data_IF_311409950647
#
_entry.id   IF_311409950647
#
_cell.length_a   1.000
_cell.length_b   1.000
_cell.length_c   1.000
_cell.angle_alpha   90.00
_cell.angle_beta   90.00
_cell.angle_gamma   90.00
#
_symmetry.space_group_name_H-M   'P 1'
#
loop_
_entity.id
_entity.type
_entity.pdbx_description
1 polymer ?
#
# COMPACT_ATOMS: atom_id res chain seq x y z
N UNK A 1 -13.46 -18.97 1.24
CA UNK A 1 -12.19 -19.28 2.13
C UNK A 1 -10.92 -19.11 1.03
N UNK A 2 -9.42 -18.71 1.55
CA UNK A 2 -8.72 -18.59 0.23
C UNK A 2 -7.53 -19.76 1.58
N UNK A 3 -7.85 -21.09 1.29
CA UNK A 3 -7.09 -21.85 1.52
C UNK A 3 -5.60 -21.59 1.62
N UNK A 4 -4.95 -20.67 1.63
CA UNK A 4 -3.19 -20.42 1.95
C UNK A 4 -3.12 -21.43 3.11
N UNK A 5 -3.28 -22.56 2.64
CA UNK A 5 -1.51 -23.24 3.33
C UNK A 5 -0.60 -23.40 2.65
N UNK A 6 -0.01 -22.25 3.53
CA UNK A 6 1.54 -21.45 3.22
C UNK A 6 2.64 -22.71 4.53
N UNK A 7 1.92 -23.25 5.42
CA UNK A 7 2.41 -23.38 6.46
C UNK A 7 3.44 -24.07 6.19
N UNK A 8 3.92 -24.54 5.71
CA UNK A 8 5.35 -25.31 5.93
C UNK A 8 6.49 -25.86 4.44
N UNK A 9 6.89 -24.93 3.89
CA UNK A 9 7.79 -25.28 2.35
C UNK A 9 8.87 -24.26 1.84
N UNK A 10 9.52 -23.08 2.79
CA UNK A 10 9.98 -22.12 2.67
C UNK A 10 11.20 -21.69 3.85
N UNK A 11 11.78 -22.11 4.08
CA UNK A 11 13.37 -21.77 4.86
C UNK A 11 13.31 -20.33 4.09
N UNK A 12 13.09 -19.02 3.65
CA UNK A 12 13.05 -17.76 3.67
C UNK A 12 13.45 -17.44 4.80
N UNK A 13 14.48 -16.71 4.84
CA UNK A 13 15.21 -15.51 5.69
C UNK A 13 14.09 -14.91 6.10
N UNK A 14 13.92 -14.58 7.20
CA UNK A 14 13.07 -14.04 7.62
C UNK A 14 13.08 -12.28 7.77
N UNK A 15 13.78 -12.12 6.49
CA UNK A 15 14.16 -10.33 5.94
C UNK A 15 13.75 -9.92 4.63
N UNK A 16 12.73 -10.88 3.96
CA UNK A 16 12.59 -11.07 2.30
C UNK A 16 11.67 -9.67 3.02
N UNK A 17 11.54 -8.29 2.44
CA UNK A 17 10.37 -7.03 2.24
C UNK A 17 9.62 -7.75 0.88
N UNK A 18 10.39 -8.61 -0.05
CA UNK A 18 9.49 -8.92 -1.32
C UNK A 18 8.31 -9.77 -0.61
N UNK A 19 8.58 -10.73 0.03
CA UNK A 19 7.39 -11.96 0.82
C UNK A 19 6.15 -10.76 1.53
N UNK A 20 6.95 -9.72 2.26
CA UNK A 20 5.50 -8.57 2.98
C UNK A 20 4.30 -7.89 2.07
N UNK A 21 5.85 -7.62 0.61
CA UNK A 21 5.03 -6.82 -0.13
C UNK A 21 4.09 -7.88 -0.81
N UNK A 22 4.29 -8.97 -1.02
CA UNK A 22 3.37 -9.99 -1.50
C UNK A 22 1.80 -10.65 -0.78
N UNK A 23 2.20 -10.62 0.62
CA UNK A 23 1.58 -11.00 1.69
C UNK A 23 0.43 -9.56 1.42
N UNK A 24 1.23 -8.47 1.62
CA UNK A 24 0.13 -7.26 1.40
C UNK A 24 -0.90 -7.48 0.40
N UNK A 25 -0.08 -7.20 -0.86
CA UNK A 25 -0.94 -7.35 -1.88
C UNK A 25 -2.36 -8.50 -2.06
N UNK A 26 -1.92 -9.46 -1.25
CA UNK A 26 -3.07 -10.78 -1.36
C UNK A 26 -4.01 -10.05 -0.70
N UNK A 27 -3.82 -9.85 0.74
CA UNK A 27 -4.61 -8.88 1.79
C UNK A 27 -5.78 -7.77 1.10
N UNK A 28 -4.57 -6.78 0.18
CA UNK A 28 -5.17 -6.20 -0.57
C UNK A 28 -6.18 -6.50 -1.32
N UNK A 29 -6.07 -7.08 -2.23
CA UNK A 29 -6.92 -8.18 -3.20
C UNK A 29 -8.37 -8.80 -2.71
N UNK A 30 -8.80 -9.25 -1.00
CA UNK A 30 -9.11 -9.50 -0.42
C UNK A 30 -10.06 -8.39 0.15
N UNK A 31 -9.76 -7.09 0.30
CA UNK A 31 -10.38 -6.16 0.93
C UNK A 31 -9.67 -5.97 2.46
N UNK A 32 -9.32 -6.75 2.76
CA UNK A 32 -8.18 -6.51 4.38
C UNK A 32 -7.17 -5.60 4.58
N UNK A 33 -7.79 -4.10 4.53
CA UNK A 33 -6.89 -2.78 4.69
C UNK A 33 -6.21 -2.81 5.73
N UNK A 34 -6.46 -3.42 6.71
CA UNK A 34 -5.55 -3.28 8.12
C UNK A 34 -4.47 -3.95 7.78
N UNK A 35 -4.76 -5.31 7.43
CA UNK A 35 -3.84 -6.67 7.56
C UNK A 35 -3.24 -6.04 6.02
N UNK A 36 -3.18 -5.68 4.88
CA UNK A 36 -2.86 -5.23 3.78
C UNK A 36 -1.55 -4.48 4.44
N UNK A 37 -2.14 -3.26 5.43
CA UNK A 37 -1.18 -2.15 5.59
C UNK A 37 0.15 -2.58 6.61
N UNK A 38 -0.24 -3.51 7.72
CA UNK A 38 0.43 -3.80 8.56
C UNK A 38 1.68 -4.98 7.73
N UNK A 39 1.38 -5.46 6.78
CA UNK A 39 2.41 -6.10 6.24
C UNK A 39 3.04 -5.28 4.84
N UNK A 40 2.44 -4.33 4.57
CA UNK A 40 3.47 -3.14 3.47
C UNK A 40 4.08 -2.64 4.61
N UNK A 41 4.00 -2.15 5.59
CA UNK A 41 5.37 -1.56 6.92
C UNK A 41 6.26 -1.96 6.70
N UNK A 42 5.66 -3.55 7.39
CA UNK A 42 7.30 -4.28 7.44
C UNK A 42 8.12 -4.61 6.28
N UNK A 43 7.04 -4.33 5.15
CA UNK A 43 8.65 -4.83 3.88
C UNK A 43 8.80 -3.39 3.74
N UNK A 44 7.81 -2.19 4.09
CA UNK A 44 9.44 -0.65 4.01
C UNK A 44 9.93 -0.75 5.20
N UNK A 45 9.93 -1.08 6.32
CA UNK A 45 10.88 -1.25 7.58
C UNK A 45 12.16 -2.50 7.22
N UNK A 46 12.01 -3.41 6.20
CA UNK A 46 12.81 -4.26 5.53
C UNK A 46 13.88 -3.70 4.45
N UNK A 47 13.09 -2.59 3.82
CA UNK A 47 13.42 -2.00 2.85
C UNK A 47 12.69 -0.70 2.57
N UNK A 48 13.63 0.31 3.39
CA UNK A 48 13.19 1.94 3.32
C UNK A 48 13.37 2.47 1.62
N UNK A 49 14.21 2.22 1.15
CA UNK A 49 14.79 2.68 0.20
C UNK A 49 13.72 1.65 -1.40
N UNK A 50 12.82 1.46 -1.09
CA UNK A 50 12.03 0.50 -2.26
C UNK A 50 10.74 1.18 -2.15
N UNK A 51 10.57 1.84 -3.80
CA UNK A 51 9.14 2.18 -3.96
C UNK A 51 7.77 1.30 -4.29
N UNK A 52 8.39 0.03 -4.78
CA UNK A 52 7.36 -0.94 -4.64
C UNK A 52 6.96 -1.44 -3.22
N UNK A 53 7.75 -0.65 -2.25
CA UNK A 53 6.74 -1.04 -0.74
C UNK A 53 5.56 0.00 -0.38
N UNK A 54 6.61 1.32 -0.45
CA UNK A 54 5.51 2.27 -0.54
C UNK A 54 4.10 2.58 -1.84
N UNK A 55 4.59 2.45 -2.34
CA UNK A 55 2.70 1.84 -3.16
C UNK A 55 1.97 0.62 -2.46
N UNK A 56 2.69 -0.26 -2.11
CA UNK A 56 1.73 -0.82 -1.15
C UNK A 56 1.14 -0.30 -0.06
N UNK A 57 2.00 0.78 0.45
CA UNK A 57 1.75 1.11 2.21
C UNK A 57 0.18 1.90 1.22
N UNK A 58 0.52 3.09 0.38
CA UNK A 58 -0.67 3.80 -0.06
C UNK A 58 -1.67 3.27 -0.44
N UNK A 59 -1.49 1.98 -1.12
CA UNK A 59 -2.89 1.01 -1.90
C UNK A 59 -3.69 0.36 -0.28
N UNK A 60 -2.83 0.23 0.77
CA UNK A 60 -3.75 0.00 1.60
C UNK A 60 -4.65 1.27 2.10
N UNK A 61 -3.61 1.91 2.26
CA UNK A 61 -4.33 3.43 2.94
C UNK A 61 -5.61 4.33 2.14
N UNK A 62 -5.40 3.52 0.70
CA UNK A 62 -6.72 3.83 -0.38
C UNK A 62 -7.80 2.97 0.18
N UNK A 63 -7.88 1.60 0.26
CA UNK A 63 -8.34 0.58 1.09
C UNK A 63 -8.94 1.09 2.10
N UNK A 64 -8.92 1.94 3.04
CA UNK A 64 -9.05 1.73 4.10
C UNK A 64 -9.58 3.75 4.36
N UNK A 65 -9.75 4.05 3.14
CA UNK A 65 -9.75 5.29 2.63
C UNK A 65 -9.34 6.53 3.09
N UNK A 66 -8.00 6.02 4.10
CA UNK A 66 -7.29 7.13 4.54
C UNK A 66 -6.60 8.22 3.55
N UNK A 67 -7.15 8.37 2.89
CA UNK A 67 -6.59 9.12 1.52
C UNK A 67 -5.37 10.23 1.39
N UNK A 68 -5.56 10.99 2.49
CA UNK A 68 -4.26 11.56 2.72
C UNK A 68 -2.83 10.96 3.49
N UNK A 69 -3.25 10.09 3.83
CA UNK A 69 -2.06 9.15 4.09
C UNK A 69 -1.50 7.93 2.97
N UNK A 70 -2.38 7.86 1.96
CA UNK A 70 -2.09 7.37 0.98
C UNK A 70 -1.46 8.22 -0.48
N UNK A 71 -1.55 9.66 -0.21
CA UNK A 71 -1.20 10.24 -1.33
C UNK A 71 0.40 10.58 -0.83
N UNK A 72 0.38 10.86 0.39
CA UNK A 72 1.88 11.13 1.49
C UNK A 72 2.71 9.58 0.81
N UNK A 73 2.25 8.83 1.35
CA UNK A 73 2.70 7.40 0.99
C UNK A 73 3.74 7.34 -0.47
N UNK A 74 2.54 7.68 -1.28
CA UNK A 74 2.80 7.62 -2.93
C UNK A 74 3.73 8.39 -3.93
N UNK A 75 3.32 9.78 -2.93
CA UNK A 75 4.53 11.02 -3.10
C UNK A 75 6.09 10.75 -2.49
N UNK A 76 5.97 9.82 -1.68
CA UNK A 76 7.47 9.29 -1.25
C UNK A 76 7.93 8.69 -1.91
N UNK A 77 7.29 7.36 -2.18
CA UNK A 77 7.83 6.74 -3.52
C UNK A 77 8.40 7.28 -4.45
N UNK A 78 7.34 8.36 -5.43
CA UNK A 78 7.43 8.68 -6.27
C UNK A 78 8.81 9.39 -6.06
N UNK A 79 9.53 9.85 -5.02
CA UNK A 79 10.94 10.78 -5.02
C UNK A 79 12.05 9.69 -5.15
N UNK A 80 11.12 8.20 -4.95
CA UNK A 80 12.77 6.98 -5.14
C UNK A 80 12.34 7.20 -6.67
N UNK A 81 11.56 6.94 -6.97
CA UNK A 81 11.46 6.60 -8.93
C UNK A 81 10.49 7.37 -9.35
N UNK A 82 10.83 8.77 -9.54
CA UNK A 82 10.15 9.64 -10.42
C UNK A 82 9.65 9.34 -11.75
N UNK A 83 10.26 8.20 -12.24
CA UNK A 83 9.34 7.94 -13.49
C UNK A 83 8.07 6.51 -13.77
N UNK A 84 8.20 6.38 -12.39
CA UNK A 84 6.99 5.07 -11.85
C UNK A 84 5.49 5.82 -12.10
N UNK A 85 4.98 5.99 -13.61
CA UNK A 85 3.72 6.22 -13.86
C UNK A 85 2.41 5.66 -12.69
N UNK A 86 2.44 4.41 -12.68
CA UNK A 86 1.81 3.53 -11.72
C UNK A 86 1.33 4.51 -10.84
N UNK A 87 2.82 4.65 -9.84
CA UNK A 87 3.13 5.83 -8.87
C UNK A 87 2.15 7.46 -8.83
N UNK A 88 2.55 7.59 -9.72
CA UNK A 88 2.01 8.94 -9.82
C UNK A 88 0.54 9.05 -10.34
N UNK A 89 -0.09 8.19 -11.40
CA UNK A 89 -1.20 8.45 -11.23
C UNK A 89 -2.07 7.44 -9.98
N UNK A 90 -1.73 6.59 -9.06
CA UNK A 90 -1.98 6.47 -7.70
C UNK A 90 -2.20 7.57 -6.66
N UNK A 91 -1.31 8.61 -6.85
CA UNK A 91 -1.14 9.82 -6.13
C UNK A 91 -2.40 10.44 -6.19
N UNK A 92 -2.42 10.85 -7.36
CA UNK A 92 -3.60 11.69 -8.47
C UNK A 92 -5.05 11.30 -8.07
N UNK A 93 -5.22 9.85 -7.86
CA UNK A 93 -6.28 8.62 -7.68
C UNK A 93 -6.48 9.28 -6.37
N UNK A 94 -5.55 9.37 -5.51
CA UNK A 94 -5.54 9.50 -3.95
C UNK A 94 -6.38 11.19 -3.40
N UNK A 95 -5.35 11.86 -4.45
CA UNK A 95 -5.98 13.26 -3.96
C UNK A 95 -7.43 13.81 -4.47
N UNK A 96 -7.67 13.08 -5.52
CA UNK A 96 -9.23 13.29 -6.05
C UNK A 96 -9.76 13.03 -5.53
N UNK A 97 -9.88 11.50 -4.51
CA UNK A 97 -10.67 10.92 -3.41
C UNK A 97 -10.45 11.94 -1.82
N UNK A 98 -9.62 12.35 -1.69
CA UNK A 98 -9.48 13.11 -0.87
C UNK A 98 -10.16 14.54 -1.30
N UNK A 99 -10.42 14.95 -2.33
CA UNK A 99 -10.85 16.33 -2.38
C UNK A 99 -12.09 15.73 -2.30
N UNK A 100 -12.92 15.19 -3.09
CA UNK A 100 -14.15 14.09 -3.39
C UNK A 100 -14.78 14.21 -2.09
N UNK A 101 -13.96 13.29 -0.68
CA UNK A 101 -14.60 13.54 0.47
C UNK A 101 -15.00 14.50 1.31
N UNK A 102 -14.29 15.46 1.17
CA UNK A 102 -14.23 17.01 1.64
C UNK A 102 -15.50 17.93 0.67
N UNK A 103 -15.66 17.97 -0.29
CA UNK A 103 -16.94 18.20 -1.04
C UNK A 103 -18.07 17.88 -0.47
N UNK A 104 -17.95 16.72 0.10
CA UNK A 104 -19.65 16.31 0.39
C UNK A 104 -19.65 16.57 1.74
N UNK A 105 -18.71 17.30 2.79
CA UNK A 105 -18.94 17.63 3.87
C UNK A 105 -19.71 19.24 4.20
N UNK A 106 -19.33 19.82 3.16
CA UNK A 106 -20.09 21.34 2.94
C UNK A 106 -21.26 21.59 1.93
N UNK A 107 -22.21 20.83 2.43
CA UNK A 107 -23.31 20.86 1.72
C UNK A 107 -24.48 20.55 2.75
N UNK A 108 -24.78 21.40 3.56
CA UNK A 108 -25.51 21.50 4.34
C UNK A 108 -26.55 22.91 4.91
#
# INVERSE_FOLDING_TARGET
MCNLTSSRAIKIDSRDATLFSNVSLCAYRMGYGKMALTDALEALRLRPGWPKAYYRVGAAHMLLQEYEKASQSFKDGSLLDPTNIEMEEAYWEAENRLRTSHVGETSE
#
